data_IF_179556154609
#
_entry.id   IF_179556154609
#
_cell.length_a   1.000
_cell.length_b   1.000
_cell.length_c   1.000
_cell.angle_alpha   90.00
_cell.angle_beta   90.00
_cell.angle_gamma   90.00
#
_symmetry.space_group_name_H-M   'P 1'
#
loop_
_entity.id
_entity.type
_entity.pdbx_description
1 polymer ?
#
# COMPACT_ATOMS: atom_id res chain seq x y z
N UNK A 1 -24.95 -0.10 3.63
CA UNK A 1 -23.48 0.70 3.28
C UNK A 1 -22.74 -0.18 3.25
N UNK A 2 -21.42 0.31 3.24
CA UNK A 2 -20.34 -0.69 3.44
C UNK A 2 -19.84 0.03 5.25
N UNK A 3 -19.51 -0.78 5.91
CA UNK A 3 -19.23 -0.85 7.59
C UNK A 3 -18.01 0.03 7.60
N UNK A 4 -16.93 -0.10 6.26
CA UNK A 4 -15.90 0.92 6.56
C UNK A 4 -15.66 1.48 4.87
N UNK A 5 -14.64 2.38 4.81
CA UNK A 5 -14.64 3.08 3.70
C UNK A 5 -13.15 2.55 3.48
N UNK A 6 -12.64 1.71 1.99
CA UNK A 6 -11.64 1.66 1.90
C UNK A 6 -10.65 2.55 0.93
N UNK A 7 -9.50 2.81 1.40
CA UNK A 7 -8.41 4.38 0.68
C UNK A 7 -7.22 3.58 -0.05
N UNK A 8 -7.14 4.06 -1.46
CA UNK A 8 -6.17 3.50 -2.34
C UNK A 8 -6.16 1.96 -2.66
N UNK A 9 -7.15 1.73 -3.07
CA UNK A 9 -7.18 0.34 -3.31
C UNK A 9 -6.18 -0.20 -4.59
N UNK A 10 -5.58 -1.46 -4.26
CA UNK A 10 -5.31 -2.22 -5.07
C UNK A 10 -4.93 -3.90 -4.86
N UNK A 11 -4.51 -4.32 -6.10
CA UNK A 11 -4.40 -5.79 -6.44
C UNK A 11 -3.17 -6.21 -6.14
N UNK A 12 -2.69 -7.58 -5.62
CA UNK A 12 -1.55 -8.13 -5.50
C UNK A 12 -1.05 -8.42 -6.57
N UNK A 13 -2.24 -8.73 -7.40
CA UNK A 13 -1.65 -9.50 -8.94
C UNK A 13 -0.67 -8.32 -9.53
N UNK A 14 -1.54 -7.40 -9.66
CA UNK A 14 -1.04 -6.08 -10.41
C UNK A 14 0.53 -5.60 -9.78
N UNK A 15 0.23 -5.68 -8.39
CA UNK A 15 1.66 -5.10 -7.77
C UNK A 15 2.75 -6.08 -7.58
N UNK A 16 2.62 -6.92 -7.55
CA UNK A 16 3.27 -8.65 -7.39
C UNK A 16 3.11 -9.18 -8.43
N UNK A 17 3.37 -8.78 -9.85
CA UNK A 17 3.17 -9.80 -10.96
C UNK A 17 3.82 -10.99 -10.81
N UNK A 18 5.32 -11.09 -10.10
CA UNK A 18 5.98 -12.51 -10.06
C UNK A 18 5.84 -13.24 -9.05
N UNK A 19 4.63 -12.94 -7.89
CA UNK A 19 3.82 -13.75 -7.35
C UNK A 19 2.16 -13.99 -7.65
N UNK A 20 1.74 -15.58 -7.51
CA UNK A 20 0.77 -16.53 -7.07
C UNK A 20 -0.73 -15.41 -6.58
N UNK A 21 -0.23 -14.24 -6.18
CA UNK A 21 -1.38 -13.87 -5.29
C UNK A 21 -2.28 -12.86 -5.94
N UNK A 22 -3.62 -12.90 -5.48
CA UNK A 22 -4.95 -12.72 -6.17
C UNK A 22 -5.46 -11.61 -5.08
N UNK A 23 -5.44 -10.86 -4.14
CA UNK A 23 -6.01 -10.23 -3.47
C UNK A 23 -6.49 -8.57 -3.68
N UNK A 24 -7.71 -8.67 -3.19
CA UNK A 24 -7.75 -6.70 -3.00
C UNK A 24 -7.71 -6.03 -1.71
N UNK A 25 -6.52 -5.22 -1.72
CA UNK A 25 -6.01 -4.84 -0.54
C UNK A 25 -6.50 -3.42 -0.64
N UNK A 26 -5.81 -2.72 0.36
CA UNK A 26 -5.71 -1.02 0.37
C UNK A 26 -4.66 -0.50 1.92
N UNK A 27 -4.35 0.27 1.25
CA UNK A 27 -3.27 1.24 2.02
C UNK A 27 -3.94 2.07 3.26
N UNK A 28 -5.35 2.14 3.30
CA UNK A 28 -5.89 2.56 4.84
C UNK A 28 -7.55 2.14 4.94
N UNK A 29 -7.92 1.98 5.72
CA UNK A 29 -9.05 1.72 6.37
C UNK A 29 -9.55 2.82 7.45
N UNK A 30 -10.84 3.51 6.75
CA UNK A 30 -11.72 4.12 7.80
C UNK A 30 -12.78 3.61 8.21
N UNK A 31 -12.85 3.54 9.59
CA UNK A 31 -14.04 3.22 10.44
C UNK A 31 -14.82 3.64 11.03
N UNK A 32 -16.23 4.64 11.31
CA UNK A 32 -16.68 5.15 11.70
C UNK A 32 -14.96 6.57 12.03
N UNK A 33 -14.66 6.65 13.04
CA UNK A 33 -13.57 8.18 12.80
C UNK A 33 -12.31 7.55 13.48
N UNK A 34 -11.88 6.32 12.99
CA UNK A 34 -10.68 5.72 12.97
C UNK A 34 -9.92 5.78 11.95
N UNK A 35 -8.85 5.67 11.69
CA UNK A 35 -8.09 5.39 10.47
C UNK A 35 -7.14 4.11 10.52
N UNK A 36 -6.87 3.24 9.84
CA UNK A 36 -6.05 2.08 10.24
C UNK A 36 -5.42 2.22 8.96
N UNK A 37 -3.85 1.84 9.29
CA UNK A 37 -3.20 2.28 8.06
C UNK A 37 -2.28 1.21 7.96
N UNK A 38 -2.09 0.42 6.30
CA UNK A 38 -0.91 -0.54 6.23
C UNK A 38 0.66 -0.20 6.97
N UNK A 39 1.09 -1.44 7.63
CA UNK A 39 2.21 -0.66 7.65
C UNK A 39 3.27 -0.50 6.37
N UNK A 40 3.99 0.65 6.28
CA UNK A 40 4.82 1.32 5.44
C UNK A 40 5.77 0.61 5.43
N UNK A 41 6.42 0.64 4.12
CA UNK A 41 7.75 0.43 3.63
C UNK A 41 8.23 1.17 2.44
N UNK A 42 9.07 1.00 2.50
CA UNK A 42 9.97 1.89 1.37
C UNK A 42 9.01 1.84 0.00
N UNK A 43 8.00 2.42 -0.24
CA UNK A 43 7.37 2.61 -1.80
C UNK A 43 7.02 3.65 -1.49
N UNK A 44 7.11 4.09 -3.21
CA UNK A 44 6.60 5.96 -3.08
C UNK A 44 5.10 5.52 -3.54
N UNK A 45 4.50 6.65 -4.30
CA UNK A 45 2.64 6.97 -3.92
C UNK A 45 2.38 6.48 -5.00
N UNK A 46 3.21 5.35 -6.04
CA UNK A 46 2.82 4.61 -7.60
C UNK A 46 2.90 3.36 -7.26
N UNK A 47 3.38 3.07 -5.59
CA UNK A 47 3.56 1.59 -4.87
C UNK A 47 4.88 1.33 -5.82
N UNK A 48 6.06 2.01 -6.66
CA UNK A 48 7.32 1.34 -6.59
C UNK A 48 8.17 1.04 -5.63
N UNK A 49 8.69 0.33 -5.48
CA UNK A 49 9.89 -0.30 -3.81
C UNK A 49 10.95 0.81 -4.30
N UNK A 50 11.20 1.92 -3.33
CA UNK A 50 12.62 2.82 -3.08
C UNK A 50 13.40 2.36 -2.14
N UNK A 51 14.51 1.99 -2.37
CA UNK A 51 15.70 1.84 -1.65
C UNK A 51 15.96 0.40 -1.57
N UNK A 52 16.06 -0.36 -2.55
CA UNK A 52 16.44 -1.71 -2.46
C UNK A 52 17.48 -1.97 -2.56
N UNK A 53 17.87 -2.75 -1.21
CA UNK A 53 19.73 -2.69 -0.75
C UNK A 53 20.38 -1.67 -0.22
N UNK A 54 19.29 -0.56 -0.43
CA UNK A 54 19.83 0.44 0.46
C UNK A 54 18.49 1.25 1.55
N UNK A 55 18.43 0.31 2.91
CA UNK A 55 17.98 0.86 3.26
C UNK A 55 17.66 2.32 4.11
N UNK A 56 18.79 2.97 3.67
CA UNK A 56 19.31 4.64 4.06
C UNK A 56 17.95 5.46 3.37
N UNK A 57 17.91 4.64 2.18
CA UNK A 57 16.91 5.49 1.05
C UNK A 57 15.71 5.84 1.44
N UNK A 58 15.36 7.23 2.05
CA UNK A 58 13.86 6.61 2.58
C UNK A 58 13.10 7.29 1.05
N UNK A 59 11.98 7.12 0.94
CA UNK A 59 10.81 7.73 -0.41
C UNK A 59 10.59 8.66 0.12
N UNK A 60 11.70 9.75 -0.41
CA UNK A 60 11.01 11.23 -0.59
C UNK A 60 10.18 12.27 -1.61
N UNK A 61 9.47 12.49 -0.75
CA UNK A 61 8.50 13.59 -2.10
C UNK A 61 9.82 14.60 -3.10
N UNK A 62 8.89 14.63 -4.04
CA UNK A 62 9.49 15.84 -5.28
C UNK A 62 9.16 17.01 -4.66
#
# INVERSE_FOLDING_TARGET
>A
MPTHTRIRMFNTKETYPNQSLDNDLCQAVKAGNTIYVRGQVGTDFEGRLVGLGDPGLRPRRP
#
